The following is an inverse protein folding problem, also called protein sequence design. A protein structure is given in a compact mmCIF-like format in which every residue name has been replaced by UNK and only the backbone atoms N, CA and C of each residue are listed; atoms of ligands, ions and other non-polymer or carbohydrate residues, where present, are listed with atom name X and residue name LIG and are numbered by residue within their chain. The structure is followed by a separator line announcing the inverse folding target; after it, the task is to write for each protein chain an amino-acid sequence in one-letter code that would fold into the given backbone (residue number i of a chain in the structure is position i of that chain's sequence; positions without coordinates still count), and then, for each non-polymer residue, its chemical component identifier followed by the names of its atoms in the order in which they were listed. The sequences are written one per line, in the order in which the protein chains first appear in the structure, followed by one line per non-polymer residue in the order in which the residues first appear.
data_IF_147244047558
#
_entry.id   IF_147244047558
#
_cell.length_a   1.000
_cell.length_b   1.000
_cell.length_c   1.000
_cell.angle_alpha   90.00
_cell.angle_beta   90.00
_cell.angle_gamma   90.00
#
_symmetry.space_group_name_H-M   'P 1'
#
loop_
_entity.id
_entity.type
_entity.pdbx_description
1 polymer ?
#
# COMPACT_ATOMS: atom_id res chain seq x y z
N UNK A 1 -17.06 29.45 -5.96
CA UNK A 1 -15.81 28.53 -5.80
C UNK A 1 -14.59 29.54 -6.59
N UNK A 2 -13.70 29.90 -6.83
CA UNK A 2 -12.70 30.52 -7.61
C UNK A 2 -12.11 29.30 -8.35
N UNK A 3 -12.13 29.65 -9.40
CA UNK A 3 -11.76 28.67 -10.74
C UNK A 3 -10.13 29.16 -10.55
N UNK A 4 -8.86 27.87 -9.75
CA UNK A 4 -7.84 28.04 -9.27
C UNK A 4 -7.54 27.57 -10.42
N UNK A 5 -7.78 27.30 -11.89
CA UNK A 5 -6.34 26.88 -12.77
C UNK A 5 -5.33 27.67 -13.54
N UNK A 6 -4.34 27.95 -12.62
CA UNK A 6 -3.08 28.71 -13.32
C UNK A 6 -2.81 27.84 -14.58
N UNK A 7 -3.09 28.41 -15.66
CA UNK A 7 -2.53 28.09 -16.56
C UNK A 7 -0.82 27.22 -17.12
N UNK A 8 -1.22 25.61 -16.84
CA UNK A 8 0.13 24.77 -16.88
C UNK A 8 0.34 23.87 -15.92
N UNK A 9 -0.75 24.16 -14.72
CA UNK A 9 -0.04 23.26 -13.47
C UNK A 9 -1.26 21.96 -13.89
N UNK A 10 -1.28 21.18 -13.41
CA UNK A 10 -2.56 19.95 -12.80
C UNK A 10 -3.57 20.31 -11.91
N UNK A 11 -4.55 19.93 -11.96
CA UNK A 11 -5.70 19.44 -10.93
C UNK A 11 -5.10 19.02 -9.62
N UNK A 12 -4.72 18.12 -9.59
CA UNK A 12 -4.16 17.17 -8.96
C UNK A 12 -2.29 16.63 -9.38
N UNK A 13 -1.34 16.14 -7.92
CA UNK A 13 -0.79 16.08 -7.98
C UNK A 13 -0.26 14.37 -7.98
N UNK A 14 -0.98 13.52 -7.75
CA UNK A 14 -1.42 12.66 -7.48
C UNK A 14 -2.50 11.89 -7.32
N UNK A 15 -2.41 11.03 -8.45
CA UNK A 15 -3.15 9.73 -8.54
C UNK A 15 -3.11 8.42 -7.75
N UNK A 16 -4.07 8.44 -6.32
CA UNK A 16 -4.02 7.56 -5.97
C UNK A 16 -5.22 6.37 -6.65
N UNK A 17 -5.23 5.32 -6.51
CA UNK A 17 -5.86 4.21 -7.32
C UNK A 17 -5.71 2.89 -6.62
N UNK A 18 -6.54 2.38 -5.96
CA UNK A 18 -6.96 1.28 -5.65
C UNK A 18 -7.07 0.27 -6.41
N UNK A 19 -6.59 -0.79 -6.43
CA UNK A 19 -6.97 -2.04 -7.22
C UNK A 19 -7.63 -3.00 -7.83
N UNK A 20 -8.39 -3.78 -6.68
CA UNK A 20 -9.38 -5.09 -6.90
C UNK A 20 -10.74 -3.95 -6.59
N UNK A 21 -11.29 -4.08 -7.66
CA UNK A 21 -13.06 -3.42 -7.76
C UNK A 21 -12.83 -1.95 -8.32
N UNK A 22 -11.58 -2.11 -8.14
CA UNK A 22 -11.36 0.01 -8.90
C UNK A 22 -10.04 -0.21 -10.24
N UNK A 23 -8.78 0.11 -9.96
CA UNK A 23 -8.50 0.04 -11.31
C UNK A 23 -8.48 -1.51 -11.75
N UNK A 24 -8.72 -2.55 -11.31
CA UNK A 24 -8.99 -3.74 -12.33
C UNK A 24 -10.72 -4.37 -12.67
N UNK A 25 -10.33 -4.40 -13.94
CA UNK A 25 -11.42 -4.59 -14.12
C UNK A 25 -12.13 -6.09 -13.40
N UNK A 26 -13.54 -6.79 -13.70
CA UNK A 26 -13.76 -8.09 -13.33
C UNK A 26 -12.99 -9.10 -13.32
N UNK A 27 -12.33 -8.61 -14.58
CA UNK A 27 -11.51 -10.44 -15.03
C UNK A 27 -9.82 -10.18 -14.70
N UNK A 28 -9.67 -9.04 -13.45
CA UNK A 28 -8.67 -8.70 -13.09
C UNK A 28 -7.69 -8.19 -14.03
N UNK A 29 -7.86 -7.23 -14.94
CA UNK A 29 -7.22 -6.69 -15.93
C UNK A 29 -6.99 -4.95 -15.91
N UNK A 30 -6.69 -4.70 -16.18
CA UNK A 30 -6.01 -3.16 -16.42
C UNK A 30 -6.27 -3.02 -18.20
N UNK A 31 -7.81 -2.22 -18.55
CA UNK A 31 -8.02 -2.28 -19.95
C UNK A 31 -6.97 -1.45 -20.55
N UNK A 32 -7.23 -1.33 -21.97
CA UNK A 32 -6.48 -0.57 -22.49
C UNK A 32 -6.63 0.79 -22.34
N UNK A 33 -8.07 1.23 -22.43
CA UNK A 33 -8.58 2.23 -22.55
C UNK A 33 -7.92 3.27 -21.07
N UNK A 34 -7.93 2.56 -20.00
CA UNK A 34 -7.92 2.89 -18.73
C UNK A 34 -5.90 3.64 -18.80
N UNK A 35 -5.56 2.15 -19.10
CA UNK A 35 -3.55 2.27 -19.36
C UNK A 35 -3.67 3.36 -19.79
N UNK A 36 -4.09 3.59 -21.08
CA UNK A 36 -3.85 4.80 -22.24
C UNK A 36 -4.21 6.33 -21.60
N UNK A 37 -5.28 6.60 -20.88
CA UNK A 37 -5.81 7.51 -19.78
C UNK A 37 -4.44 7.91 -19.02
N UNK A 38 -4.08 6.64 -18.33
CA UNK A 38 -3.13 7.06 -16.89
C UNK A 38 -1.68 7.66 -17.55
N UNK A 39 -1.42 7.02 -19.06
CA UNK A 39 -0.20 7.07 -19.38
C UNK A 39 -0.25 8.48 -19.93
N UNK A 40 -1.91 8.73 -20.91
CA UNK A 40 -1.85 10.58 -21.01
C UNK A 40 -1.83 11.71 -20.19
N UNK A 41 -2.77 11.23 -18.92
CA UNK A 41 -2.10 12.40 -18.09
C UNK A 41 -0.61 12.60 -17.49
N UNK A 42 -0.21 11.51 -17.27
CA UNK A 42 1.52 11.65 -16.58
C UNK A 42 2.70 12.02 -18.28
N UNK A 43 2.32 11.59 -19.64
CA UNK A 43 2.28 12.48 -20.45
C UNK A 43 2.33 14.01 -20.89
N UNK A 44 1.50 14.39 -20.20
CA UNK A 44 0.83 15.67 -20.26
C UNK A 44 1.59 16.47 -18.64
N UNK A 45 1.85 16.56 -17.98
CA UNK A 45 2.23 16.61 -16.35
C UNK A 45 3.61 15.82 -15.91
N UNK A 46 4.74 15.39 -16.63
CA UNK A 46 5.48 14.58 -16.88
C UNK A 46 6.31 14.90 -15.54
N UNK A 47 6.58 15.81 -15.07
CA UNK A 47 7.36 16.22 -13.72
C UNK A 47 6.19 16.51 -12.20
N UNK A 48 4.52 16.74 -12.92
CA UNK A 48 3.96 16.97 -11.71
C UNK A 48 3.05 16.45 -11.41
N UNK A 49 2.83 15.05 -11.94
CA UNK A 49 1.88 14.01 -11.34
C UNK A 49 2.47 12.72 -11.69
N UNK A 50 2.12 12.33 -10.43
CA UNK A 50 2.32 11.05 -10.22
C UNK A 50 1.52 10.11 -10.05
N UNK A 51 1.54 8.32 -10.01
CA UNK A 51 0.30 7.29 -9.92
C UNK A 51 0.90 6.92 -8.58
N UNK A 52 -0.01 6.80 -7.62
CA UNK A 52 0.33 5.56 -6.36
C UNK A 52 -0.66 4.66 -6.61
N UNK A 53 -0.49 3.76 -6.70
CA UNK A 53 -1.26 1.97 -6.41
C UNK A 53 -1.13 1.92 -5.00
N UNK A 54 -2.82 2.06 -4.76
CA UNK A 54 -2.50 1.83 -2.84
C UNK A 54 -3.85 0.64 -2.61
N UNK A 55 -3.33 -0.65 -2.06
CA UNK A 55 -4.01 -1.94 -1.90
C UNK A 55 -3.22 -2.35 -0.71
N UNK A 56 -4.63 -3.53 -0.99
CA UNK A 56 -4.01 -4.56 0.32
C UNK A 56 -3.26 -5.33 0.20
N UNK A 57 -2.83 -5.35 -1.15
CA UNK A 57 -1.73 -6.31 -0.94
C UNK A 57 -0.34 -6.75 -1.04
N UNK A 58 0.95 -7.01 -1.56
CA UNK A 58 2.14 -7.11 -1.20
C UNK A 58 2.41 -6.52 -2.23
N UNK A 59 3.83 -5.77 -1.92
CA UNK A 59 4.63 -5.09 -2.93
C UNK A 59 5.20 -6.47 -4.27
N UNK A 60 5.33 -7.48 -4.08
CA UNK A 60 5.20 -8.25 -5.92
C UNK A 60 4.66 -8.37 -6.77
N UNK A 61 2.96 -8.07 -5.95
CA UNK A 61 1.95 -8.07 -6.86
C UNK A 61 1.74 -6.74 -7.68
N UNK A 62 1.87 -5.70 -6.40
CA UNK A 62 1.74 -4.49 -6.65
C UNK A 62 2.92 -3.60 -7.95
N UNK A 63 3.80 -4.09 -7.62
CA UNK A 63 4.85 -4.06 -8.01
C UNK A 63 4.32 -4.59 -9.99
N UNK A 64 3.89 -5.45 -9.98
CA UNK A 64 3.61 -6.48 -11.59
C UNK A 64 2.71 -5.33 -12.35
N UNK A 65 2.16 -5.11 -11.58
CA UNK A 65 0.88 -4.37 -12.00
C UNK A 65 1.43 -2.82 -12.52
N UNK A 66 2.15 -2.42 -11.40
CA UNK A 66 2.66 -1.06 -12.01
C UNK A 66 3.58 -1.27 -13.01
N UNK A 67 4.06 -2.13 -13.26
CA UNK A 67 5.16 -2.67 -14.40
C UNK A 67 3.85 -3.07 -15.94
N UNK A 68 3.28 -3.01 -15.96
CA UNK A 68 2.44 -3.51 -16.66
C UNK A 68 2.17 -2.05 -17.35
N UNK A 69 1.37 -0.93 -16.18
CA UNK A 69 0.98 0.82 -16.96
C UNK A 69 1.81 1.20 -17.44
N UNK A 70 3.13 0.75 -17.40
CA UNK A 70 4.33 1.28 -18.35
C UNK A 70 4.29 3.02 -18.45
N UNK A 71 4.55 3.33 -17.58
CA UNK A 71 4.77 4.48 -17.05
C UNK A 71 6.52 4.89 -16.86
N UNK A 72 6.83 6.02 -16.85
CA UNK A 72 8.48 6.45 -16.37
C UNK A 72 8.46 6.28 -15.13
N UNK A 73 9.52 5.30 -14.79
CA UNK A 73 9.61 4.19 -13.29
C UNK A 73 9.39 5.62 -12.14
N UNK A 74 9.77 6.79 -12.33
CA UNK A 74 9.73 8.25 -10.97
C UNK A 74 8.26 8.12 -11.38
N UNK A 75 7.55 8.24 -12.28
CA UNK A 75 5.95 8.70 -12.14
C UNK A 75 5.10 7.69 -11.33
N UNK A 76 5.66 6.41 -11.34
CA UNK A 76 4.77 5.20 -10.41
C UNK A 76 5.57 5.02 -8.52
N UNK A 77 4.93 4.85 -8.11
CA UNK A 77 4.48 4.34 -6.88
C UNK A 77 3.43 3.22 -6.24
N UNK A 78 4.02 2.81 -4.90
CA UNK A 78 3.36 1.51 -4.47
C UNK A 78 2.78 1.88 -2.76
N UNK A 79 1.74 2.40 -2.70
CA UNK A 79 1.19 1.47 -0.78
C UNK A 79 0.60 0.35 -1.06
N UNK A 80 1.50 -0.38 -0.47
CA UNK A 80 0.99 -1.99 -0.20
C UNK A 80 0.87 -2.27 1.15
N UNK A 81 -0.35 -3.20 1.54
CA UNK A 81 -0.65 -3.60 2.88
C UNK A 81 -1.62 -2.68 3.58
N UNK A 82 -2.19 -2.10 2.88
CA UNK A 82 -3.29 -1.08 3.13
C UNK A 82 -2.20 0.03 3.92
N UNK A 83 -1.18 0.16 3.19
CA UNK A 83 0.03 1.40 4.09
C UNK A 83 0.65 1.00 4.65
N UNK A 84 0.86 -0.18 5.38
CA UNK A 84 1.71 -0.83 6.01
C UNK A 84 3.52 -0.70 5.24
N UNK A 85 3.37 -0.59 4.40
CA UNK A 85 4.35 -0.67 3.29
C UNK A 85 4.60 -0.01 2.27
N UNK A 86 5.27 1.40 2.69
CA UNK A 86 5.50 2.58 1.12
C UNK A 86 6.97 2.04 0.25
N UNK A 87 6.47 2.41 -1.06
CA UNK A 87 7.88 2.02 -1.74
C UNK A 87 7.75 3.35 -2.74
N UNK A 88 9.08 4.24 -3.39
CA UNK A 88 8.47 5.88 -4.15
C UNK A 88 10.11 5.33 -4.70
N UNK A 89 10.54 6.17 -5.78
CA UNK A 89 11.32 6.11 -6.53
C UNK A 89 12.48 6.68 -5.68
N UNK A 90 13.50 6.34 -6.22
CA UNK A 90 14.91 7.51 -5.29
C UNK A 90 15.57 8.34 -6.04
N UNK A 91 15.16 9.74 -5.79
CA UNK A 91 14.83 10.84 -6.67
C UNK A 91 16.88 11.23 -6.82
N UNK A 92 17.47 10.61 -5.85
CA UNK A 92 18.87 10.91 -5.94
C UNK A 92 19.44 10.50 -7.50
N UNK A 93 18.81 9.05 -7.82
CA UNK A 93 19.48 8.63 -8.95
C UNK A 93 19.29 9.32 -10.21
N UNK A 94 18.53 10.99 -10.24
CA UNK A 94 17.94 11.51 -11.04
C UNK A 94 19.16 12.45 -10.93
N UNK A 95 20.15 12.79 -9.61
CA UNK A 95 21.02 14.01 -9.38
C UNK A 95 22.63 12.96 -10.39
N UNK A 96 22.76 11.96 -9.84
CA UNK A 96 24.00 11.68 -9.94
C UNK A 96 23.96 11.38 -11.79
N UNK A 97 22.93 11.74 -12.50
CA UNK A 97 22.90 11.31 -13.95
C UNK A 97 23.45 12.52 -14.52
N UNK A 98 23.81 13.19 -13.48
CA UNK A 98 23.80 14.89 -14.48
C UNK A 98 25.57 14.92 -14.00
N UNK A 99 26.01 14.64 -13.31
CA UNK A 99 27.82 14.38 -13.35
C UNK A 99 28.37 13.30 -14.24
N UNK A 100 27.77 12.44 -14.83
CA UNK A 100 28.20 11.12 -15.47
C UNK A 100 28.54 11.99 -16.93
N UNK A 101 29.15 13.00 -17.17
CA UNK A 101 29.73 13.53 -18.44
C UNK A 101 30.97 13.02 -18.75
N UNK A 102 31.66 12.28 -18.28
CA UNK A 102 33.35 11.78 -17.92
C UNK A 102 33.00 10.40 -18.79
N UNK A 103 32.98 9.56 -19.79
CA UNK A 103 32.92 8.23 -20.36
C UNK A 103 34.37 7.42 -19.42
N UNK A 104 34.60 7.71 -18.72
CA UNK A 104 36.21 6.89 -18.12
C UNK A 104 36.18 6.61 -16.60
N UNK A 105 34.86 5.91 -15.83
CA UNK A 105 35.50 4.89 -14.73
C UNK A 105 34.30 3.85 -14.30
N UNK A 106 33.93 3.06 -15.84
CA UNK A 106 33.84 1.89 -15.45
C UNK A 106 34.60 0.51 -14.35
N UNK A 107 34.37 0.67 -13.01
CA UNK A 107 34.90 -0.21 -12.51
C UNK A 107 34.87 -0.50 -11.02
N UNK A 108 34.25 -1.31 -10.50
CA UNK A 108 33.78 -0.80 -8.17
C UNK A 108 32.63 -0.19 -8.15
N UNK A 109 31.54 -0.83 -8.15
CA UNK A 109 31.19 -2.42 -7.97
C UNK A 109 29.95 -2.43 -8.07
N UNK A 110 29.76 -3.87 -8.75
CA UNK A 110 28.97 -4.78 -9.22
C UNK A 110 28.54 -5.70 -7.76
N UNK A 111 27.52 -5.01 -7.31
CA UNK A 111 26.19 -5.86 -6.17
C UNK A 111 25.55 -4.67 -5.16
N UNK A 112 24.17 -4.48 -5.81
CA UNK A 112 23.19 -4.26 -4.96
C UNK A 112 22.90 -2.65 -5.46
N UNK A 113 22.43 -2.16 -6.73
CA UNK A 113 20.79 -1.39 -6.70
C UNK A 113 20.30 -1.88 -7.60
N UNK A 114 19.19 -2.57 -7.79
CA UNK A 114 18.80 -3.47 -9.05
C UNK A 114 17.17 -3.48 -8.74
N UNK A 115 17.15 -2.33 -8.51
CA UNK A 115 15.41 -1.74 -8.59
C UNK A 115 15.24 0.12 -8.07
N UNK A 116 14.38 0.28 -9.25
CA UNK A 116 14.22 2.11 -9.17
C UNK A 116 13.43 2.54 -7.67
N UNK A 117 12.92 1.39 -7.11
CA UNK A 117 11.83 1.80 -5.97
C UNK A 117 12.67 1.75 -4.68
N UNK A 118 12.60 2.24 -3.66
CA UNK A 118 12.86 2.33 -2.00
C UNK A 118 11.87 2.20 -1.56
N UNK A 119 11.93 1.15 -0.17
CA UNK A 119 11.13 1.01 0.74
C UNK A 119 11.07 2.15 1.62
N UNK A 120 10.28 3.30 1.72
CA UNK A 120 10.37 4.58 2.43
C UNK A 120 9.57 4.73 3.50
N UNK A 121 8.65 3.44 3.72
CA UNK A 121 7.92 2.96 5.08
C UNK A 121 8.07 1.53 5.03
N UNK A 122 8.25 1.18 6.64
CA UNK A 122 7.78 -0.17 6.97
C UNK A 122 7.16 -0.35 8.29
N UNK A 123 5.94 -0.30 8.56
CA UNK A 123 5.27 -0.11 9.66
C UNK A 123 4.73 -2.16 10.26
N UNK A 124 4.66 -2.50 10.96
CA UNK A 124 4.63 -3.78 11.50
C UNK A 124 3.86 -4.18 12.27
N UNK A 125 2.72 -4.97 12.99
CA UNK A 125 1.64 -5.02 13.91
C UNK A 125 2.80 -5.48 14.73
N UNK A 126 2.88 -4.80 16.13
CA UNK A 126 2.55 -5.51 17.41
C UNK A 126 3.29 -6.81 17.84
N UNK A 127 4.06 -7.55 18.79
CA UNK A 127 4.64 -8.94 18.29
C UNK A 127 3.44 -9.48 19.45
N UNK A 128 2.94 -8.66 20.37
CA UNK A 128 1.77 -8.93 21.14
C UNK A 128 0.43 -9.16 20.73
N UNK A 129 0.26 -7.96 19.75
CA UNK A 129 -1.17 -8.06 19.37
C UNK A 129 -1.21 -9.10 18.45
N UNK A 130 0.05 -9.57 17.63
CA UNK A 130 -0.03 -10.38 16.71
C UNK A 130 -0.19 -12.00 17.72
N UNK A 131 0.79 -12.39 18.98
CA UNK A 131 0.18 -13.30 19.93
C UNK A 131 -1.62 -13.30 19.89
N UNK A 132 -1.76 -12.23 20.07
CA UNK A 132 -3.17 -11.95 20.70
C UNK A 132 -4.38 -12.31 19.40
N UNK A 133 -3.98 -12.18 17.94
CA UNK A 133 -5.20 -11.97 16.83
C UNK A 133 -4.91 -13.60 16.60
N UNK A 134 -3.70 -14.38 16.93
CA UNK A 134 -3.36 -16.06 16.40
C UNK A 134 -3.70 -16.62 17.38
N UNK A 135 -3.67 -16.18 18.75
CA UNK A 135 -4.53 -17.40 19.94
C UNK A 135 -6.08 -16.43 19.87
N UNK A 136 -6.64 -15.50 19.45
CA UNK A 136 -8.15 -15.82 19.19
C UNK A 136 -8.67 -16.54 18.03
N UNK A 137 -7.70 -16.55 17.02
CA UNK A 137 -8.01 -17.41 15.49
C UNK A 137 -8.30 -18.89 16.06
N UNK A 138 -7.05 -19.28 17.07
CA UNK A 138 -7.32 -20.47 17.55
C UNK A 138 -8.31 -21.13 18.27
N UNK A 139 -9.03 -20.28 19.07
CA UNK A 139 -10.38 -20.07 19.85
C UNK A 139 -11.52 -20.53 18.78
N UNK A 140 -11.64 -19.76 17.48
CA UNK A 140 -12.93 -19.89 16.63
C UNK A 140 -13.06 -20.00 15.23
N UNK A 141 -11.56 -20.51 14.55
CA UNK A 141 -10.88 -20.45 13.40
C UNK A 141 -11.14 -21.74 12.74
N UNK A 142 -10.99 -22.83 13.52
CA UNK A 142 -10.63 -24.34 12.95
C UNK A 142 -11.34 -24.69 11.96
N UNK A 143 -12.39 -24.00 11.31
CA UNK A 143 -13.18 -25.12 10.41
C UNK A 143 -13.83 -23.98 9.28
N UNK A 144 -13.96 -22.45 9.67
CA UNK A 144 -14.88 -21.59 8.65
C UNK A 144 -13.99 -20.18 8.48
N UNK A 145 -12.93 -20.00 9.14
CA UNK A 145 -12.82 -18.56 8.87
C UNK A 145 -10.77 -19.14 8.82
N UNK A 146 -10.50 -18.64 7.63
CA UNK A 146 -8.92 -19.17 7.29
C UNK A 146 -8.05 -17.63 8.15
N UNK A 147 -6.80 -17.84 8.24
CA UNK A 147 -5.82 -16.81 8.64
C UNK A 147 -5.29 -16.85 7.67
N UNK A 148 -4.48 -15.45 6.94
CA UNK A 148 -2.83 -15.42 6.29
C UNK A 148 -2.18 -14.29 7.19
N UNK A 149 -1.38 -14.06 6.87
CA UNK A 149 -0.14 -13.11 7.19
C UNK A 149 0.70 -12.83 5.99
N UNK A 150 0.93 -11.54 5.66
CA UNK A 150 1.85 -10.41 5.29
C UNK A 150 3.09 -10.90 6.17
N UNK A 151 4.30 -11.74 6.04
CA UNK A 151 5.01 -10.79 6.94
C UNK A 151 6.60 -11.32 6.57
N UNK A 152 7.05 -9.53 6.23
CA UNK A 152 8.34 -9.28 5.38
C UNK A 152 8.18 -9.44 4.13
N UNK A 153 8.22 -10.62 3.04
CA UNK A 153 8.15 -11.19 1.56
C UNK A 153 7.16 -12.23 1.71
N UNK A 154 7.07 -12.90 2.85
CA UNK A 154 6.31 -13.81 2.95
C UNK A 154 4.75 -14.01 3.42
N UNK A 155 3.97 -14.80 2.58
CA UNK A 155 2.64 -14.99 2.57
C UNK A 155 2.38 -16.61 3.25
N UNK A 156 1.99 -16.15 4.71
CA UNK A 156 1.81 -17.86 5.18
C UNK A 156 -0.17 -17.42 5.57
N UNK A 157 -0.13 -18.90 5.64
CA UNK A 157 -1.70 -18.95 5.82
C UNK A 157 -2.29 -20.80 6.59
N UNK A 158 -2.97 -20.35 7.46
CA UNK A 158 -3.24 -21.76 8.60
C UNK A 158 -3.50 -22.78 7.93
N UNK A 159 -4.80 -22.67 6.31
CA UNK A 159 -5.30 -23.50 6.00
C UNK A 159 -5.22 -23.35 4.05
N UNK A 160 -5.16 -24.51 3.68
CA UNK A 160 -5.31 -24.58 2.08
C UNK A 160 -6.59 -23.78 1.62
N UNK A 161 -6.40 -22.78 0.66
CA UNK A 161 -7.69 -22.20 -0.12
C UNK A 161 -7.44 -22.21 -1.49
N UNK A 162 -7.26 -23.08 -2.38
CA UNK A 162 -7.02 -23.35 -3.75
C UNK A 162 -7.81 -21.75 -4.53
N UNK A 163 -9.16 -21.43 -4.05
CA UNK A 163 -9.21 -19.90 -4.58
C UNK A 163 -8.57 -18.97 -4.66
N UNK A 164 -8.11 -18.72 -3.46
CA UNK A 164 -7.09 -17.78 -3.09
C UNK A 164 -5.73 -17.47 -4.27
N UNK A 165 -5.40 -18.60 -4.69
CA UNK A 165 -4.46 -18.46 -6.02
C UNK A 165 -4.42 -18.35 -6.94
N UNK A 166 -5.89 -18.08 -7.38
CA UNK A 166 -6.15 -16.70 -8.51
C UNK A 166 -5.88 -15.73 -8.03
N UNK A 167 -5.63 -15.00 -7.45
CA UNK A 167 -5.46 -13.75 -7.32
C UNK A 167 -4.05 -13.39 -7.14
N UNK A 168 -3.25 -14.44 -7.13
CA UNK A 168 -2.00 -14.14 -7.20
C UNK A 168 -0.99 -14.85 -8.44
N UNK A 169 -2.12 -15.30 -9.31
CA UNK A 169 -1.19 -15.98 -10.30
C UNK A 169 -0.83 -15.75 -11.55
N UNK A 170 -0.44 -14.22 -11.40
CA UNK A 170 -0.01 -13.49 -12.30
C UNK A 170 1.50 -13.25 -12.32
N UNK A 171 1.73 -13.05 -10.57
CA UNK A 171 3.14 -12.58 -9.69
C UNK A 171 3.78 -13.85 -9.59
N UNK A 172 3.14 -15.29 -9.48
CA UNK A 172 3.73 -16.26 -9.10
C UNK A 172 3.89 -16.32 -7.46
N UNK A 173 3.17 -15.08 -7.03
CA UNK A 173 3.52 -15.10 -5.11
C UNK A 173 2.45 -16.08 -4.49
N UNK A 174 2.79 -17.33 -3.88
CA UNK A 174 2.12 -18.04 -3.42
C UNK A 174 2.28 -18.27 -2.19
N UNK A 175 1.22 -18.57 -1.16
CA UNK A 175 1.11 -18.65 0.34
C UNK A 175 2.29 -20.01 0.96
N UNK A 176 2.38 -19.97 1.54
CA UNK A 176 2.97 -21.23 2.55
C UNK A 176 1.93 -21.25 3.61
N UNK A 177 2.17 -23.23 4.09
CA UNK A 177 1.19 -22.61 5.07
C UNK A 177 2.33 -23.10 6.42
N UNK A 178 1.62 -22.47 7.51
CA UNK A 178 2.32 -22.64 8.93
C UNK A 178 1.15 -23.53 10.33
N UNK A 179 1.82 -23.27 11.14
CA UNK A 179 0.80 -24.16 12.33
C UNK A 179 1.01 -23.15 12.97
N UNK A 180 -0.28 -22.15 13.49
CA UNK A 180 -0.81 -21.31 14.37
C UNK A 180 0.13 -21.90 16.06
N UNK A 181 -0.27 -22.49 16.44
CA UNK A 181 -0.20 -23.59 17.54
C UNK A 181 1.51 -23.40 17.82
N UNK A 182 1.93 -23.84 17.32
CA UNK A 182 3.18 -24.02 17.19
C UNK A 182 3.99 -22.75 17.09
N UNK A 183 3.24 -21.90 16.08
CA UNK A 183 4.00 -20.17 16.36
C UNK A 183 3.96 -19.40 17.65
N UNK A 184 2.67 -19.96 18.17
CA UNK A 184 2.23 -19.47 19.69
C UNK A 184 3.35 -19.95 20.74
N UNK A 185 3.61 -20.90 20.58
CA UNK A 185 4.57 -21.96 21.34
C UNK A 185 6.01 -21.71 21.44
N UNK A 186 6.52 -21.07 19.78
CA UNK A 186 7.65 -20.73 19.81
C UNK A 186 7.78 -19.11 20.28
N UNK A 187 6.72 -18.22 20.31
CA UNK A 187 6.85 -16.72 20.73
C UNK A 187 6.80 -16.84 22.15
N UNK A 188 6.51 -17.77 22.95
CA UNK A 188 6.18 -17.70 24.56
C UNK A 188 7.79 -18.71 24.99
N UNK A 189 8.09 -19.37 24.37
CA UNK A 189 9.26 -19.79 24.45
C UNK A 189 10.80 -18.46 23.93
N UNK A 190 10.36 -17.56 22.94
CA UNK A 190 11.18 -16.18 22.88
C UNK A 190 10.58 -15.54 23.92
N UNK A 191 9.59 -15.12 24.69
CA UNK A 191 9.82 -14.31 25.33
C UNK A 191 10.11 -14.92 26.96
N UNK A 192 10.11 -15.79 27.08
CA UNK A 192 10.63 -16.58 28.56
C UNK A 192 12.58 -16.49 28.78
N UNK A 193 13.11 -16.61 27.35
CA UNK A 193 14.70 -16.43 27.14
C UNK A 193 14.69 -14.79 27.47
N UNK A 194 13.70 -13.82 26.84
CA UNK A 194 14.14 -12.48 26.48
C UNK A 194 14.30 -12.07 28.08
N UNK A 195 12.73 -12.42 28.96
CA UNK A 195 12.75 -12.24 30.38
C UNK A 195 14.06 -12.67 30.87
N UNK A 196 14.79 -13.69 30.98
CA UNK A 196 15.65 -13.99 31.50
C UNK A 196 17.44 -13.33 30.98
N UNK A 197 17.40 -12.84 29.85
CA UNK A 197 18.50 -11.78 29.28
C UNK A 197 18.43 -10.45 30.01
N UNK A 198 17.52 -9.78 30.85
CA UNK A 198 17.70 -8.95 31.41
C UNK A 198 16.53 -8.81 33.01
N UNK A 199 17.00 -9.25 33.68
CA UNK A 199 16.50 -9.33 35.17
C UNK A 199 16.73 -8.35 35.98
N UNK A 200 17.76 -7.54 36.11
CA UNK A 200 18.46 -6.38 36.68
C UNK A 200 19.73 -5.68 35.97
N UNK A 201 19.94 -4.45 36.80
CA UNK A 201 21.53 -3.82 36.14
C UNK A 201 22.46 -4.76 36.67
N UNK A 202 23.15 -5.29 36.09
CA UNK A 202 24.72 -5.89 35.83
C UNK A 202 25.53 -6.66 34.56
N UNK A 203 26.17 -5.72 33.76
CA UNK A 203 27.01 -6.70 32.69
C UNK A 203 28.26 -7.18 33.57
N UNK A 204 28.11 -8.81 33.39
CA UNK A 204 29.04 -9.73 33.09
C UNK A 204 28.95 -10.61 31.85
N UNK A 205 30.01 -10.49 30.56
CA UNK A 205 29.85 -10.64 29.24
C UNK A 205 30.26 -12.14 29.36
N UNK A 206 29.58 -12.94 28.29
CA UNK A 206 30.16 -14.03 27.68
C UNK A 206 29.35 -15.33 27.86
N UNK A 207 28.05 -15.58 27.09
CA UNK A 207 28.12 -17.15 26.44
C UNK A 207 27.26 -17.05 24.80
N UNK A 208 27.48 -18.12 24.39
CA UNK A 208 27.66 -17.73 23.20
C UNK A 208 25.88 -17.92 22.94
N UNK A 209 25.04 -17.29 22.98
CA UNK A 209 23.44 -16.87 22.67
C UNK A 209 22.85 -17.00 21.19
N UNK A 210 22.44 -18.07 20.95
CA UNK A 210 21.35 -18.85 20.31
C UNK A 210 20.03 -17.86 21.01
N UNK A 211 19.89 -16.25 19.81
CA UNK A 211 19.17 -16.00 20.60
C UNK A 211 17.90 -16.24 19.59
N UNK A 212 17.24 -16.71 20.44
CA UNK A 212 15.49 -17.27 19.50
C UNK A 212 15.12 -15.60 18.77
N UNK A 213 14.82 -15.88 17.79
CA UNK A 213 14.27 -15.04 16.93
C UNK A 213 12.83 -14.64 16.67
N UNK A 214 12.20 -13.26 16.99
CA UNK A 214 10.78 -13.43 17.27
C UNK A 214 10.16 -14.00 15.76
N UNK A 215 9.09 -14.75 16.30
CA UNK A 215 8.16 -15.51 15.11
C UNK A 215 7.62 -14.33 15.00
N UNK A 216 6.80 -13.33 15.84
CA UNK A 216 6.13 -12.32 15.08
C UNK A 216 6.75 -11.18 14.90
N UNK A 217 7.88 -10.97 14.55
CA UNK A 217 8.81 -9.79 14.01
C UNK A 217 8.38 -9.79 12.64
N UNK A 218 8.26 -8.37 12.16
CA UNK A 218 7.60 -7.95 10.43
C UNK A 218 6.63 -8.68 10.17
N UNK A 219 5.63 -8.72 10.73
CA UNK A 219 4.05 -9.08 10.32
C UNK A 219 3.49 -7.69 10.16
N UNK A 220 3.42 -7.31 8.37
CA UNK A 220 2.86 -6.40 8.21
C UNK A 220 1.11 -6.08 8.41
N UNK A 221 0.63 -6.89 7.87
CA UNK A 221 -0.94 -7.64 7.92
C UNK A 221 -1.73 -8.70 8.36
N UNK A 222 -2.43 -9.27 8.92
CA UNK A 222 -3.14 -10.07 8.58
C UNK A 222 -4.24 -9.86 7.94
N UNK A 223 -4.98 -11.38 7.19
CA UNK A 223 -6.04 -10.89 6.90
C UNK A 223 -7.01 -12.09 6.89
N UNK A 224 -8.11 -12.14 7.26
CA UNK A 224 -9.25 -13.72 7.25
C UNK A 224 -10.10 -13.37 6.55
N UNK A 225 -10.19 -14.96 5.94
CA UNK A 225 -10.94 -14.98 4.64
C UNK A 225 -12.49 -15.99 5.29
N UNK A 226 -13.48 -16.29 4.78
CA UNK A 226 -14.76 -16.93 5.52
C UNK A 226 -15.44 -16.07 4.40
N UNK A 227 -16.91 -17.17 4.04
CA UNK A 227 -18.07 -16.85 3.27
C UNK A 227 -19.14 -16.88 4.06
N UNK A 228 -19.14 -16.87 5.92
CA UNK A 228 -19.42 -16.40 6.44
C UNK A 228 -19.18 -15.07 6.66
N UNK A 229 -20.13 -13.82 6.53
CA UNK A 229 -19.85 -12.70 6.70
C UNK A 229 -20.37 -12.26 7.98
N UNK A 230 -21.25 -12.52 8.53
CA UNK A 230 -21.86 -12.69 9.75
C UNK A 230 -20.90 -12.79 10.76
N UNK A 231 -19.80 -14.58 11.01
CA UNK A 231 -19.02 -14.39 11.70
C UNK A 231 -18.25 -13.24 11.46
N UNK A 232 -17.16 -12.83 10.49
CA UNK A 232 -16.32 -11.94 10.32
C UNK A 232 -16.87 -10.62 11.09
N UNK A 233 -18.00 -10.12 10.85
CA UNK A 233 -18.53 -8.48 11.78
C UNK A 233 -18.74 -9.65 13.36
N UNK A 234 -18.80 -10.59 13.60
CA UNK A 234 -19.14 -11.15 15.17
C UNK A 234 -16.92 -11.10 15.16
N UNK A 235 -16.08 -11.10 14.65
CA UNK A 235 -14.78 -11.67 14.53
C UNK A 235 -14.25 -10.14 14.96
N UNK A 236 -14.63 -9.44 13.39
CA UNK A 236 -14.29 -7.79 13.51
C UNK A 236 -14.46 -6.85 14.80
N UNK A 237 -15.62 -7.12 15.36
CA UNK A 237 -16.13 -6.71 16.65
C UNK A 237 -15.33 -6.86 18.29
N UNK A 238 -15.08 -8.39 18.10
CA UNK A 238 -14.60 -8.97 19.62
C UNK A 238 -12.59 -8.36 19.19
N UNK A 239 -12.20 -8.21 17.98
CA UNK A 239 -10.66 -8.40 17.79
C UNK A 239 -10.91 -7.03 18.52
N UNK A 240 -11.32 -6.36 17.77
CA UNK A 240 -11.51 -4.32 17.93
C UNK A 240 -11.89 -3.97 19.68
N UNK A 241 -12.59 -4.77 20.07
CA UNK A 241 -12.87 -4.48 21.83
C UNK A 241 -11.91 -5.22 22.51
N UNK A 242 -11.47 -6.00 21.97
CA UNK A 242 -9.95 -6.82 22.67
C UNK A 242 -8.58 -5.96 22.26
N UNK A 243 -8.13 -5.60 21.12
CA UNK A 243 -7.46 -5.17 20.80
C UNK A 243 -7.56 -3.94 20.24
N UNK A 244 -7.64 -2.68 20.67
CA UNK A 244 -8.23 -1.09 20.50
C UNK A 244 -6.90 -0.85 19.56
N UNK A 245 -5.67 -1.04 19.85
CA UNK A 245 -4.42 -0.31 19.17
C UNK A 245 -4.20 -1.22 17.78
N UNK A 246 -5.56 -2.09 17.03
CA UNK A 246 -5.78 -2.60 15.57
C UNK A 246 -6.61 -1.82 14.92
N UNK A 247 -6.22 -1.79 13.87
CA UNK A 247 -7.09 -0.88 12.49
C UNK A 247 -7.76 -2.32 11.96
N UNK A 248 -9.23 -2.17 12.07
CA UNK A 248 -9.73 -3.61 11.14
C UNK A 248 -10.82 -3.08 10.23
N UNK A 249 -10.88 -3.20 9.21
CA UNK A 249 -11.48 -2.97 7.96
C UNK A 249 -11.83 -4.25 6.98
N UNK A 250 -13.10 -4.56 6.32
CA UNK A 250 -13.53 -5.24 5.22
C UNK A 250 -12.96 -4.61 4.25
N UNK A 251 -12.23 -5.38 3.07
CA UNK A 251 -11.53 -5.19 1.79
C UNK A 251 -12.96 -6.14 0.87
N UNK A 252 -13.64 -6.53 1.36
CA UNK A 252 -14.43 -7.40 0.44
C UNK A 252 -15.73 -7.98 1.85
N UNK A 253 -16.83 -8.40 1.20
CA UNK A 253 -17.99 -9.09 1.86
C UNK A 253 -17.19 -10.73 2.51
N UNK A 254 -15.89 -11.21 2.08
CA UNK A 254 -15.37 -12.36 2.29
C UNK A 254 -14.15 -11.98 3.19
N UNK A 255 -13.25 -10.72 3.52
CA UNK A 255 -12.20 -10.39 3.53
C UNK A 255 -11.78 -9.37 4.68
N UNK A 256 -11.58 -9.89 5.39
CA UNK A 256 -11.14 -8.90 7.21
C UNK A 256 -9.79 -8.83 7.13
N UNK A 257 -9.26 -7.25 7.30
CA UNK A 257 -8.36 -6.86 7.22
C UNK A 257 -7.94 -6.37 8.10
N UNK A 258 -6.75 -6.72 8.88
CA UNK A 258 -6.15 -6.29 10.86
C UNK A 258 -4.65 -5.76 9.66
N UNK A 259 -4.55 -4.77 10.64
CA UNK A 259 -3.23 -3.81 10.91
C UNK A 259 -2.73 -2.98 12.02
N UNK A 260 -1.88 -2.39 12.38
CA UNK A 260 -1.60 -1.48 13.02
C UNK A 260 -2.39 -0.34 13.62
N UNK A 261 -3.08 0.18 14.52
CA UNK A 261 -3.58 1.27 14.75
C UNK A 261 -3.16 2.79 13.78
N UNK A 262 -2.10 2.58 13.37
CA UNK A 262 -1.84 4.32 12.78
C UNK A 262 -1.70 3.72 11.04
N UNK A 263 -1.99 2.34 10.67
CA UNK A 263 -1.62 2.19 9.70
C UNK A 263 -3.52 2.20 8.78
N UNK A 264 -3.11 2.77 7.62
CA UNK A 264 -4.13 3.02 6.49
C UNK A 264 -3.72 3.42 5.14
N UNK A 265 -4.33 3.40 3.57
CA UNK A 265 -3.92 3.47 2.80
C UNK A 265 -3.95 5.05 2.97
N UNK A 266 -4.50 6.01 3.69
CA UNK A 266 -4.49 7.25 3.59
C UNK A 266 -2.97 7.66 4.66
N UNK A 267 -2.33 6.86 5.20
CA UNK A 267 -0.91 7.11 6.38
C UNK A 267 -0.17 6.83 5.52
N UNK A 268 -0.19 5.71 4.30
CA UNK A 268 0.76 5.63 3.10
C UNK A 268 1.20 6.60 2.65
N UNK A 269 -0.33 6.86 1.65
CA UNK A 269 0.06 8.15 1.03
C UNK A 269 0.49 9.47 1.66
N UNK A 270 0.08 9.68 2.55
CA UNK A 270 0.94 10.68 3.52
C UNK A 270 2.65 10.91 3.65
N UNK A 271 2.87 9.52 3.98
CA UNK A 271 4.34 9.42 4.09
C UNK A 271 4.85 9.13 2.73
N UNK A 272 4.33 8.79 1.82
CA UNK A 272 4.67 9.29 0.29
C UNK A 272 4.86 10.64 -0.24
N UNK A 273 3.87 11.58 0.28
CA UNK A 273 3.81 13.26 -0.20
C UNK A 273 5.24 13.70 -0.45
N UNK A 274 5.94 13.83 0.76
CA UNK A 274 7.69 14.37 0.66
C UNK A 274 8.39 13.76 -0.21
N UNK A 275 8.32 12.42 -0.67
CA UNK A 275 9.27 11.66 -1.73
C UNK A 275 8.49 12.31 -2.74
N UNK A 276 7.25 12.32 -3.38
CA UNK A 276 7.13 12.50 -4.59
C UNK A 276 7.45 14.34 -5.28
N UNK A 277 6.74 15.25 -4.08
CA UNK A 277 7.10 16.31 -3.98
C UNK A 277 8.68 16.72 -4.26
N UNK A 278 9.77 16.04 -3.79
CA UNK A 278 11.22 15.75 -3.97
C UNK A 278 11.25 15.37 -4.85
N UNK A 279 11.00 14.46 -5.88
CA UNK A 279 11.26 13.79 -7.24
C UNK A 279 10.33 15.23 -8.30
N UNK A 280 9.07 15.41 -8.43
CA UNK A 280 9.25 16.70 -8.92
C UNK A 280 10.20 17.67 -8.89
N UNK A 281 11.00 18.08 -7.74
CA UNK A 281 11.57 19.19 -7.63
C UNK A 281 12.76 18.94 -8.40
N UNK A 282 13.62 17.54 -8.36
CA UNK A 282 14.55 16.49 -9.10
C UNK A 282 14.48 16.93 -10.34
N UNK A 283 12.84 16.79 -10.80
CA UNK A 283 12.53 16.40 -12.59
C UNK A 283 12.66 17.38 -13.14
N UNK A 284 12.02 18.35 -12.74
CA UNK A 284 11.79 19.90 -13.04
C UNK A 284 13.15 20.64 -13.47
N UNK A 285 14.41 20.49 -12.03
CA UNK A 285 15.29 20.84 -12.39
C UNK A 285 16.11 20.15 -13.43
N UNK A 286 16.21 18.93 -13.59
CA UNK A 286 16.54 18.09 -14.77
C UNK A 286 16.31 18.37 -15.64
N UNK A 287 15.02 19.17 -16.21
CA UNK A 287 14.78 19.61 -17.58
C UNK A 287 15.14 21.57 -17.25
N UNK A 288 15.37 22.08 -16.57
CA UNK A 288 15.22 23.31 -16.55
C UNK A 288 16.65 23.75 -16.91
N UNK A 289 18.07 22.79 -17.22
CA UNK A 289 18.80 22.83 -17.28
C UNK A 289 18.64 23.13 -19.14
N UNK A 290 18.21 22.92 -19.49
CA UNK A 290 17.59 23.00 -20.87
C UNK A 290 16.64 24.41 -21.46
N UNK A 291 16.07 24.80 -20.62
CA UNK A 291 15.43 26.47 -20.75
C UNK A 291 14.77 26.66 -19.61
N UNK A 292 14.27 28.28 -19.52
CA UNK A 292 13.56 29.04 -18.21
C UNK A 292 11.65 28.34 -18.41
N UNK A 293 11.40 28.73 -17.78
CA UNK A 293 11.05 28.97 -16.11
C UNK A 293 9.48 28.95 -16.10
N UNK A 294 9.36 28.12 -14.51
CA UNK A 294 8.07 28.62 -13.50
C UNK A 294 8.37 27.59 -12.32
N UNK A 295 9.16 28.15 -11.10
CA UNK A 295 9.18 27.82 -9.79
C UNK A 295 8.19 27.48 -9.45
N UNK A 296 7.65 26.07 -9.58
CA UNK A 296 6.58 25.50 -8.57
C UNK A 296 6.72 26.46 -7.05
N UNK A 297 5.11 26.41 -6.32
CA UNK A 297 5.09 27.02 -5.20
C UNK A 297 5.85 26.25 -4.39
N UNK A 298 6.31 26.36 -3.26
CA UNK A 298 7.06 26.26 -1.96
C UNK A 298 5.72 24.78 -0.28
N UNK A 299 4.73 25.21 -1.01
CA UNK A 299 3.42 24.66 -0.42
C UNK A 299 3.72 23.44 -0.55
N UNK A 300 3.57 22.88 0.47
CA UNK A 300 3.71 21.21 0.80
C UNK A 300 2.58 20.68 -0.31
N UNK A 301 2.92 19.22 -0.71
CA UNK A 301 1.44 18.10 -1.35
C UNK A 301 1.22 17.62 -0.06
N UNK A 302 0.09 17.58 0.28
CA UNK A 302 0.12 16.69 0.84
C UNK A 302 -1.81 15.99 0.34
N UNK A 303 -2.03 15.25 1.11
CA UNK A 303 -3.40 13.97 0.60
C UNK A 303 -4.39 14.93 0.33
N UNK A 304 -5.18 15.75 1.01
CA UNK A 304 -5.77 16.87 1.09
C UNK A 304 -6.16 17.84 0.74
N UNK A 305 -4.67 18.23 -0.81
CA UNK A 305 -4.44 19.33 -1.02
C UNK A 305 -4.04 19.08 -3.03
N UNK A 306 -3.37 17.78 -2.75
CA UNK A 306 -2.75 17.61 -4.20
C UNK A 306 -3.41 16.31 -4.77
N UNK A 307 -4.29 15.13 -4.15
CA UNK A 307 -4.60 14.03 -4.11
C UNK A 307 -6.17 14.25 -4.75
N UNK A 308 -6.14 13.31 -5.76
CA UNK A 308 -7.36 12.57 -5.94
C UNK A 308 -7.41 11.04 -6.09
N UNK A 309 -8.00 10.67 -5.66
CA UNK A 309 -8.46 9.16 -4.82
C UNK A 309 -9.61 8.21 -5.20
N UNK A 310 -9.17 7.16 -5.58
CA UNK A 310 -10.42 6.18 -6.74
C UNK A 310 -10.39 5.46 -5.10
N UNK A 311 -11.26 4.22 -5.06
CA UNK A 311 -11.57 3.15 -4.17
C UNK A 311 -12.99 2.73 -4.11
N UNK A 312 -13.09 1.92 -3.56
CA UNK A 312 -14.60 0.92 -3.14
C UNK A 312 -14.75 0.32 -2.66
N UNK A 313 -13.89 -0.04 -1.18
CA UNK A 313 -14.12 -1.02 -0.38
C UNK A 313 -14.15 -0.10 1.13
N UNK A 314 -14.09 -0.51 2.42
CA UNK A 314 -13.98 0.36 3.81
C UNK A 314 -12.65 0.22 3.61
N UNK A 315 -11.39 -0.40 3.85
CA UNK A 315 -10.26 -0.25 3.80
C UNK A 315 -9.82 1.09 2.76
N UNK A 316 -10.58 1.53 1.59
CA UNK A 316 -10.16 2.60 1.23
C UNK A 316 -10.95 4.29 1.95
N UNK A 317 -11.86 3.88 2.74
CA UNK A 317 -12.63 5.19 3.40
C UNK A 317 -11.22 6.24 3.92
N UNK A 318 -10.29 5.89 4.60
CA UNK A 318 -9.61 6.77 5.28
C UNK A 318 -9.17 7.68 4.20
N UNK A 319 -8.56 6.82 2.87
CA UNK A 319 -7.90 7.91 1.72
C UNK A 319 -9.02 8.76 1.24
N UNK A 320 -10.02 7.96 0.86
CA UNK A 320 -11.05 8.86 -0.24
C UNK A 320 -11.69 9.85 0.66
N UNK A 321 -11.97 10.00 1.80
CA UNK A 321 -12.72 11.02 2.60
C UNK A 321 -11.30 12.56 3.08
N UNK A 322 -9.91 11.59 3.23
CA UNK A 322 -8.93 12.84 3.25
C UNK A 322 -8.68 13.36 1.74
N UNK A 323 -8.48 12.55 0.99
CA UNK A 323 -7.92 13.43 -0.99
C UNK A 323 -8.52 14.50 -0.63
N UNK A 324 -8.19 15.47 -1.02
CA UNK A 324 -8.90 16.93 -2.42
C UNK A 324 -9.64 16.33 -2.96
N UNK A 325 -9.97 15.14 -4.21
CA UNK A 325 -10.88 14.83 -4.48
C UNK A 325 -10.61 12.85 -3.93
N UNK A 326 -12.09 12.97 -3.34
CA UNK A 326 -11.98 11.32 -3.10
C UNK A 326 -13.33 10.51 -4.13
N UNK A 327 -13.24 9.74 -4.85
CA UNK A 327 -13.77 9.07 -5.87
C UNK A 327 -14.03 7.35 -5.67
N UNK A 328 -15.50 7.29 -5.08
CA UNK A 328 -15.79 5.98 -4.45
C UNK A 328 -16.51 5.47 -5.86
N UNK A 329 -15.87 4.52 -5.93
CA UNK A 329 -16.45 3.34 -7.36
C UNK A 329 -18.11 3.04 -7.54
N UNK A 330 -18.38 3.09 -8.66
CA UNK A 330 -19.67 2.69 -8.88
C UNK A 330 -20.59 1.30 -8.30
N UNK A 331 -19.41 0.20 -8.59
CA UNK A 331 -19.25 -0.89 -7.61
C UNK A 331 -19.75 -1.47 -6.13
N UNK A 332 -19.15 0.35 -5.49
CA UNK A 332 -19.41 -0.10 -4.21
C UNK A 332 -20.75 -0.29 -3.31
N UNK A 333 -20.58 -0.92 -2.47
CA UNK A 333 -22.21 -1.22 -1.73
C UNK A 333 -22.57 0.02 -1.26
N UNK A 334 -24.18 -0.14 -1.64
CA UNK A 334 -24.81 0.99 -1.12
C UNK A 334 -25.03 1.08 0.20
N UNK A 335 -24.59 0.65 1.23
CA UNK A 335 -24.46 1.11 2.62
C UNK A 335 -23.00 2.06 2.63
N UNK A 336 -22.55 1.90 1.91
CA UNK A 336 -20.79 2.61 1.94
C UNK A 336 -21.11 3.84 0.96
N UNK A 337 -21.86 4.05 -0.03
CA UNK A 337 -22.82 4.94 -0.75
C UNK A 337 -23.66 5.88 0.05
N UNK A 338 -24.26 5.25 0.87
CA UNK A 338 -25.26 6.24 2.00
C UNK A 338 -23.53 6.94 2.96
N UNK A 339 -23.19 6.12 3.52
CA UNK A 339 -22.35 6.57 4.27
C UNK A 339 -21.51 8.04 3.80
N UNK A 340 -20.83 8.03 2.80
CA UNK A 340 -20.23 8.64 2.20
C UNK A 340 -20.89 9.78 1.42
N UNK A 341 -22.20 9.35 1.16
CA UNK A 341 -22.47 10.35 0.58
C UNK A 341 -22.02 12.22 0.48
N UNK A 342 -21.90 12.52 1.37
CA UNK A 342 -21.01 14.01 1.18
C UNK A 342 -19.77 14.24 1.11
N UNK A 343 -19.05 13.02 1.33
CA UNK A 343 -17.40 13.06 1.44
C UNK A 343 -16.69 12.93 0.13
N UNK A 344 -17.59 11.97 -0.33
CA UNK A 344 -16.57 11.65 -1.63
C UNK A 344 -17.55 11.79 -3.21
N UNK A 345 -17.07 12.05 -4.23
CA UNK A 345 -17.96 11.33 -5.64
C UNK A 345 -18.08 10.19 -6.05
N UNK A 346 -19.22 10.00 -6.00
CA UNK A 346 -19.25 8.44 -6.41
C UNK A 346 -19.25 8.56 -8.58
N UNK A 347 -18.74 7.75 -8.85
CA UNK A 347 -18.18 7.44 -10.11
C UNK A 347 -18.37 6.22 -10.57
N UNK A 348 -17.93 6.34 -12.15
CA UNK A 348 -18.62 4.75 -12.43
C UNK A 348 -17.99 3.73 -11.98
N UNK A 349 -18.40 2.38 -12.69
CA UNK A 349 -17.96 0.93 -12.02
C UNK A 349 -16.60 0.96 -12.64
N UNK A 350 -15.56 0.07 -12.17
CA UNK A 350 -14.64 -0.54 -12.88
C UNK A 350 -15.13 -1.27 -13.43
N UNK A 351 -16.09 -1.79 -14.14
CA UNK A 351 -16.48 -2.71 -15.10
C UNK A 351 -16.48 -1.53 -16.49
N UNK A 352 -16.99 -0.20 -16.61
CA UNK A 352 -17.19 0.97 -17.38
C UNK A 352 -15.68 1.78 -17.10
N UNK A 353 -14.46 1.21 -17.08
CA UNK A 353 -13.83 2.09 -16.85
C UNK A 353 -14.08 3.17 -15.43
N UNK A 354 -14.64 3.38 -15.30
CA UNK A 354 -14.80 4.90 -14.08
C UNK A 354 -13.59 5.35 -13.28
N UNK A 355 -12.75 4.88 -13.21
CA UNK A 355 -11.19 5.87 -12.73
C UNK A 355 -10.84 6.62 -14.46
N UNK A 356 -10.80 5.93 -15.23
CA UNK A 356 -10.34 6.68 -16.61
C UNK A 356 -11.34 7.92 -16.81
N UNK A 357 -12.20 7.67 -16.82
CA UNK A 357 -13.37 8.67 -17.05
C UNK A 357 -13.29 9.90 -16.53
N UNK A 358 -12.86 9.59 -14.55
CA UNK A 358 -13.24 10.63 -14.18
C UNK A 358 -11.66 11.18 -13.92
N UNK A 359 -10.52 10.23 -14.33
CA UNK A 359 -9.24 11.07 -14.66
C UNK A 359 -9.38 11.73 -15.76
N UNK A 360 -10.12 11.51 -17.11
CA UNK A 360 -10.14 12.71 -18.06
C UNK A 360 -11.04 13.69 -17.57
N UNK A 361 -11.97 13.46 -17.43
CA UNK A 361 -12.73 15.07 -16.66
C UNK A 361 -12.09 15.78 -15.56
N UNK A 362 -11.55 15.06 -14.71
CA UNK A 362 -10.44 15.76 -14.01
C UNK A 362 -9.31 16.81 -14.65
N UNK A 363 -8.61 16.12 -15.31
CA UNK A 363 -7.25 16.69 -16.12
C UNK A 363 -7.61 17.37 -17.38
N UNK A 364 -8.84 17.46 -17.56
CA UNK A 364 -9.37 17.94 -19.23
C UNK A 364 -9.06 17.26 -20.07
N UNK A 365 -8.55 16.00 -20.60
CA UNK A 365 -8.01 14.77 -21.32
C UNK A 365 -8.85 15.32 -22.71
#
# INVERSE_FOLDING_TARGET
MADISTPGLPPFHVIAIDMDGTLLNPEHEITEFTKKTIQDVVAKYPTQVFVALSSGRQYPDLKSILDSLELPKENGSIVSCNGACVYAFNSSTLIDRKDDKNEEEKVISSEKQKYDLIQVRNATVLPENAYQVISMWLDYGKCEVNLHIYQDDRWICAMEEKEILKYSSISGYHYELFNPLESIQAYNLYKEQNKKKFPDDTLTAGHSNLTLTNPFGGIRKFFLSSKNNELLKTIKSRIQDKIPSLSISFSSNCFLEIVDADVSKFTGLQSLMPHLQACAKAKQSAREANGKIESESEVPWTVESTCIAFGDNENDVPMLVKAARGCLMGNSTEELKRTLKNDVVVVGTNSEDGVAHEIKKAFKL
#
